data_IF_219705697994
#
_entry.id   IF_219705697994
#
_cell.length_a   1.000
_cell.length_b   1.000
_cell.length_c   1.000
_cell.angle_alpha   90.00
_cell.angle_beta   90.00
_cell.angle_gamma   90.00
#
_symmetry.space_group_name_H-M   'P 1'
#
loop_
_entity.id
_entity.type
_entity.pdbx_description
1 polymer ?
#
# COMPACT_ATOMS: atom_id res chain seq x y z
N UNK A 1 -10.07 4.11 16.03
CA UNK A 1 -10.11 4.59 15.90
C UNK A 1 -10.28 3.99 14.07
N UNK A 2 -11.33 4.89 13.09
CA UNK A 2 -11.16 3.83 12.03
C UNK A 2 -10.94 5.30 10.91
N UNK A 3 -9.97 4.86 9.93
CA UNK A 3 -9.47 5.68 8.78
C UNK A 3 -10.40 6.21 7.95
N UNK A 4 -10.18 6.46 6.75
CA UNK A 4 -10.32 7.09 5.55
C UNK A 4 -11.42 5.65 4.92
N UNK A 5 -10.87 4.27 4.82
CA UNK A 5 -11.50 3.40 4.22
C UNK A 5 -12.76 3.28 4.91
N UNK A 6 -12.98 3.47 5.75
CA UNK A 6 -14.13 3.07 6.71
C UNK A 6 -15.55 4.04 5.96
N UNK A 7 -15.26 4.26 4.55
CA UNK A 7 -16.33 4.96 3.64
C UNK A 7 -16.51 4.33 2.47
N UNK A 8 -15.21 3.25 1.99
CA UNK A 8 -15.16 3.06 0.54
C UNK A 8 -16.12 1.53 0.52
N UNK A 9 -16.96 1.04 -0.53
CA UNK A 9 -17.37 0.00 -0.66
C UNK A 9 -16.53 -1.29 -1.17
N UNK A 10 -15.59 -0.90 -1.07
CA UNK A 10 -14.97 -2.63 -1.25
C UNK A 10 -14.93 -3.50 0.27
N UNK A 11 -15.04 -4.90 0.57
CA UNK A 11 -14.88 -5.19 1.35
C UNK A 11 -13.78 -5.58 2.28
N UNK A 12 -12.68 -5.64 0.69
CA UNK A 12 -11.32 -5.86 1.36
C UNK A 12 -10.68 -4.30 1.83
N UNK A 13 -10.92 -2.87 1.37
CA UNK A 13 -10.74 -1.98 1.99
C UNK A 13 -11.30 -1.70 3.09
N UNK A 14 -12.41 -2.23 3.42
CA UNK A 14 -13.15 -2.34 4.72
C UNK A 14 -12.48 -3.04 6.42
N UNK A 15 -11.72 -3.58 5.75
CA UNK A 15 -10.97 -4.88 6.46
C UNK A 15 -10.12 -4.08 6.92
N UNK A 16 -9.60 -2.76 6.13
CA UNK A 16 -8.09 -2.56 6.88
C UNK A 16 -8.77 -0.54 7.54
N UNK A 17 -9.98 -0.69 7.58
CA UNK A 17 -10.23 0.93 7.94
C UNK A 17 -10.13 0.66 9.97
N UNK A 18 -9.65 -0.25 10.57
CA UNK A 18 -9.69 0.17 11.82
C UNK A 18 -8.07 -0.04 11.72
N UNK A 19 -7.26 -0.50 10.91
CA UNK A 19 -5.78 -0.30 11.41
C UNK A 19 -5.04 1.29 12.02
N UNK A 20 -3.88 0.92 12.49
CA UNK A 20 -3.50 2.08 13.32
C UNK A 20 -2.24 2.73 11.66
N UNK A 21 -2.43 1.96 10.12
CA UNK A 21 -1.83 2.87 9.81
C UNK A 21 -3.17 4.07 8.96
N UNK A 22 -2.93 4.91 9.00
CA UNK A 22 -4.10 6.13 8.00
C UNK A 22 -4.16 6.28 6.91
N UNK A 23 -5.04 5.03 6.48
CA UNK A 23 -5.31 4.62 5.17
C UNK A 23 -5.81 5.64 4.35
N UNK A 24 -5.92 5.47 3.16
CA UNK A 24 -6.07 6.45 2.03
C UNK A 24 -6.80 5.81 0.95
N UNK A 25 -7.82 5.71 0.27
CA UNK A 25 -8.30 5.25 -1.18
C UNK A 25 -7.65 5.98 -2.15
N UNK A 26 -7.41 5.45 -3.27
CA UNK A 26 -6.36 5.53 -4.68
C UNK A 26 -8.52 6.78 -5.20
N UNK A 27 -7.81 8.34 -5.04
CA UNK A 27 -8.36 9.20 -5.55
C UNK A 27 -7.80 10.42 -5.34
N UNK A 28 -8.46 11.36 -6.00
CA UNK A 28 -8.18 12.56 -6.56
C UNK A 28 -7.15 13.70 -5.23
N UNK A 29 -8.01 13.44 -4.23
CA UNK A 29 -7.72 13.91 -2.72
C UNK A 29 -6.86 13.39 -2.14
N UNK A 30 -6.43 12.12 -2.13
CA UNK A 30 -5.13 11.66 -1.34
C UNK A 30 -4.08 11.61 -2.43
N UNK A 31 -3.89 11.52 -3.62
CA UNK A 31 -2.63 11.97 -4.36
C UNK A 31 -2.59 13.92 -4.15
N UNK A 32 -3.44 14.70 -4.23
CA UNK A 32 -3.44 16.22 -4.24
C UNK A 32 -3.02 16.50 -2.96
N UNK A 33 -2.77 15.56 -1.61
CA UNK A 33 -2.49 15.21 -0.36
C UNK A 33 -1.10 15.33 -0.31
N UNK A 34 -0.46 14.27 -1.36
CA UNK A 34 0.47 13.35 -1.27
C UNK A 34 1.60 15.12 -2.05
N UNK A 35 0.74 15.82 -2.82
CA UNK A 35 1.93 16.51 -3.60
C UNK A 35 2.41 17.88 -2.56
N UNK A 36 0.41 18.13 -2.31
CA UNK A 36 0.18 19.59 -1.34
C UNK A 36 1.43 18.85 0.34
N UNK A 37 1.49 18.44 0.49
CA UNK A 37 2.28 17.98 1.45
C UNK A 37 3.96 17.42 1.34
N UNK A 38 4.01 17.55 0.03
CA UNK A 38 5.38 16.80 -0.64
C UNK A 38 6.16 15.87 0.22
N UNK A 39 4.92 14.70 0.26
CA UNK A 39 5.23 13.50 0.99
C UNK A 39 5.29 12.14 0.21
N UNK A 40 5.68 11.51 0.47
CA UNK A 40 5.98 10.12 -0.46
C UNK A 40 5.06 9.38 -0.57
N UNK A 41 4.58 8.34 -1.37
CA UNK A 41 3.18 7.72 -1.12
C UNK A 41 3.89 6.42 -0.95
N UNK A 42 2.85 4.97 0.37
CA UNK A 42 3.13 4.31 -0.03
C UNK A 42 2.05 3.52 -0.38
N UNK A 43 2.01 2.59 -1.65
CA UNK A 43 1.01 2.05 -2.13
C UNK A 43 1.07 0.86 -2.04
N UNK A 44 -0.07 0.25 -1.35
CA UNK A 44 -0.35 -1.38 -0.84
C UNK A 44 -1.65 -1.50 -1.70
N UNK A 45 -1.39 -2.75 -2.80
CA UNK A 45 -2.42 -3.70 -4.01
C UNK A 45 -2.61 -4.91 -3.35
N UNK A 46 -3.85 -4.86 -2.88
CA UNK A 46 -4.41 -6.50 -2.49
C UNK A 46 -5.63 -6.72 -3.30
N UNK A 47 -6.02 -8.07 -3.08
CA UNK A 47 -7.88 -8.34 -2.52
C UNK A 47 -7.87 -9.07 -1.85
N UNK A 48 -9.25 -9.05 -1.41
CA UNK A 48 -9.89 -10.37 -0.31
C UNK A 48 -9.29 -11.52 0.14
N UNK A 49 -9.08 -12.44 -1.24
CA UNK A 49 -8.74 -13.58 -1.07
C UNK A 49 -6.75 -13.85 -0.87
N UNK A 50 -6.08 -12.64 -0.86
CA UNK A 50 -5.00 -12.69 -0.68
C UNK A 50 -4.41 -13.20 0.42
N UNK A 51 -4.10 -14.47 0.76
CA UNK A 51 -3.32 -15.17 1.70
C UNK A 51 -1.69 -13.96 2.41
N UNK A 52 -1.03 -13.79 1.34
CA UNK A 52 0.43 -12.76 1.59
C UNK A 52 -0.17 -11.46 2.59
N UNK A 53 -1.44 -10.99 1.79
CA UNK A 53 -1.94 -9.55 1.93
C UNK A 53 -2.60 -9.78 3.65
N UNK A 54 -3.01 -10.23 4.03
CA UNK A 54 -3.64 -10.47 5.30
C UNK A 54 -2.12 -10.91 6.17
N UNK A 55 -1.02 -11.99 5.68
CA UNK A 55 0.39 -12.06 6.91
C UNK A 55 0.90 -10.88 6.70
N UNK A 56 0.99 -9.92 5.63
CA UNK A 56 1.61 -8.78 5.94
C UNK A 56 0.93 -7.42 6.81
N UNK A 57 -0.33 -7.87 6.58
CA UNK A 57 -1.64 -6.85 7.36
C UNK A 57 -1.40 -7.09 8.78
N UNK A 58 -1.27 -8.62 9.27
CA UNK A 58 -1.21 -8.56 10.88
C UNK A 58 0.33 -8.43 11.25
N UNK A 59 1.35 -8.87 10.58
CA UNK A 59 2.51 -8.51 10.79
C UNK A 59 2.72 -7.08 10.90
N UNK A 60 2.73 -6.27 10.19
CA UNK A 60 3.63 -4.77 10.24
C UNK A 60 2.21 -3.82 10.37
N UNK A 61 1.69 -4.54 9.31
CA UNK A 61 0.34 -2.81 9.17
C UNK A 61 -0.73 -2.49 10.88
N UNK A 62 -1.22 -3.60 11.19
CA UNK A 62 -1.32 -3.76 12.75
C UNK A 62 -0.29 -3.05 13.45
N UNK A 63 1.11 -3.11 13.64
CA UNK A 63 1.60 -2.66 14.54
C UNK A 63 1.81 -1.28 14.64
N UNK A 64 1.33 -0.61 15.96
CA UNK A 64 1.52 0.67 16.27
C UNK A 64 3.10 1.08 16.23
N UNK A 65 3.92 0.70 15.90
CA UNK A 65 4.94 1.47 16.15
C UNK A 65 5.32 1.79 14.29
N UNK A 66 4.86 0.42 13.73
CA UNK A 66 5.69 0.57 12.44
C UNK A 66 4.31 1.55 11.89
N UNK A 67 3.14 1.68 12.36
CA UNK A 67 2.34 2.25 11.39
C UNK A 67 2.41 3.91 11.85
N UNK A 68 3.26 4.24 12.99
CA UNK A 68 3.38 5.59 13.27
C UNK A 68 4.65 6.00 12.60
N UNK A 69 5.38 5.44 11.64
CA UNK A 69 6.41 5.36 10.93
C UNK A 69 6.10 5.52 9.93
N UNK A 70 5.47 5.11 9.12
CA UNK A 70 4.39 5.33 8.07
C UNK A 70 3.53 6.15 8.06
N UNK A 71 3.10 6.77 8.98
CA UNK A 71 2.06 7.93 9.07
C UNK A 71 2.58 9.03 9.13
N UNK A 72 3.43 8.68 9.98
CA UNK A 72 4.68 10.15 9.27
C UNK A 72 5.74 10.16 7.83
N UNK A 73 5.85 9.40 7.20
CA UNK A 73 6.93 9.58 6.44
C UNK A 73 6.08 9.57 5.01
N UNK A 74 4.52 8.94 4.74
CA UNK A 74 4.44 8.54 3.66
C UNK A 74 2.82 9.41 3.67
N UNK A 75 1.80 8.92 2.53
CA UNK A 75 0.67 9.22 2.39
C UNK A 75 0.17 7.48 2.05
N UNK A 76 0.28 6.94 3.30
CA UNK A 76 -0.85 5.32 2.58
C UNK A 76 -2.05 5.20 2.02
N UNK A 77 -1.66 5.20 0.96
CA UNK A 77 -2.75 4.38 0.18
C UNK A 77 -2.70 2.84 -0.03
N UNK A 78 -4.36 2.52 0.34
CA UNK A 78 -4.33 1.17 -0.41
C UNK A 78 -5.44 1.26 -1.40
N UNK A 79 -5.31 -0.08 -2.31
CA UNK A 79 -6.07 -0.56 -3.72
C UNK A 79 -6.73 -1.91 -3.43
N UNK A 80 -7.84 -1.69 -3.81
CA UNK A 80 -8.43 -3.03 -4.07
C UNK A 80 -8.13 -3.62 -5.67
N UNK A 81 -7.45 -4.65 -5.95
CA UNK A 81 -7.25 -5.18 -7.30
C UNK A 81 -8.88 -5.45 -8.01
N UNK A 82 -9.52 -6.19 -7.46
CA UNK A 82 -10.66 -6.45 -7.68
C UNK A 82 -11.71 -5.05 -8.32
N UNK A 83 -11.57 -4.13 -7.92
CA UNK A 83 -12.64 -2.63 -8.10
C UNK A 83 -11.41 -1.95 -9.06
N UNK A 84 -10.31 -1.61 -9.44
CA UNK A 84 -9.11 -1.13 -9.45
C UNK A 84 -8.03 -1.86 -10.39
N UNK A 85 -8.24 -2.92 -11.31
CA UNK A 85 -7.67 -3.57 -11.99
C UNK A 85 -6.72 -2.84 -13.37
N UNK A 86 -6.76 -1.83 -13.58
CA UNK A 86 -6.08 -1.05 -14.47
C UNK A 86 -4.80 -0.33 -13.52
N UNK A 87 -5.01 0.16 -12.41
CA UNK A 87 -4.10 0.33 -11.75
C UNK A 87 -3.20 -0.84 -10.98
N UNK A 88 -3.52 -1.90 -11.01
CA UNK A 88 -2.67 -3.16 -10.57
C UNK A 88 -2.04 -3.55 -11.57
N UNK A 89 -2.31 -3.37 -12.81
CA UNK A 89 -1.66 -4.21 -14.55
C UNK A 89 -0.47 -2.48 -14.16
N UNK A 90 -0.60 -1.64 -13.94
CA UNK A 90 0.18 -0.48 -14.25
C UNK A 90 1.65 -1.02 -13.15
N UNK A 91 1.10 -1.05 -12.05
CA UNK A 91 2.11 -1.18 -10.86
C UNK A 91 2.75 -1.84 -11.12
N UNK A 92 2.08 -3.37 -11.32
CA UNK A 92 2.97 -4.51 -11.26
C UNK A 92 3.79 -4.70 -13.01
N UNK A 93 3.42 -3.87 -13.47
CA UNK A 93 4.62 -3.80 -14.72
C UNK A 93 5.30 -2.55 -14.30
N UNK A 94 5.19 -1.61 -13.52
CA UNK A 94 6.16 -0.57 -13.24
C UNK A 94 7.36 -1.53 -12.24
N UNK A 95 6.35 -2.53 -10.94
CA UNK A 95 7.53 -3.00 -10.66
C UNK A 95 8.41 -3.49 -11.09
N UNK A 96 7.91 -4.70 -12.34
CA UNK A 96 8.76 -5.60 -12.92
C UNK A 96 9.81 -4.47 -13.77
N UNK A 97 9.85 -3.46 -14.55
CA UNK A 97 10.89 -2.79 -14.83
C UNK A 97 11.86 -2.46 -13.73
N UNK A 98 11.16 -2.05 -12.17
CA UNK A 98 12.46 -1.52 -11.66
C UNK A 98 13.26 -2.26 -10.51
N UNK A 99 12.54 -3.59 -10.68
CA UNK A 99 13.24 -4.91 -9.72
C UNK A 99 13.94 -5.71 -10.61
N UNK A 100 13.25 -5.83 -11.99
CA UNK A 100 13.14 -6.86 -12.78
C UNK A 100 13.13 -8.44 -12.47
N UNK A 101 12.37 -8.31 -11.46
CA UNK A 101 11.54 -9.67 -10.93
C UNK A 101 9.97 -9.51 -11.19
N UNK A 102 9.49 -10.68 -11.40
CA UNK A 102 7.89 -11.16 -11.36
C UNK A 102 7.34 -9.92 -10.39
N UNK A 103 6.04 -9.28 -10.83
CA UNK A 103 5.16 -8.98 -9.50
C UNK A 103 4.39 -9.97 -9.03
N UNK A 104 3.58 -9.55 -8.07
CA UNK A 104 2.95 -10.57 -7.00
C UNK A 104 2.12 -9.85 -5.85
N UNK A 105 1.14 -10.26 -5.22
CA UNK A 105 0.80 -9.70 -4.08
C UNK A 105 0.84 -9.94 -2.83
N UNK A 106 0.55 -9.32 -1.72
CA UNK A 106 0.89 -8.07 -1.63
C UNK A 106 1.94 -7.72 -3.00
N UNK A 107 1.38 -6.52 -3.69
CA UNK A 107 1.98 -5.39 -4.42
C UNK A 107 2.38 -4.45 -3.19
N UNK A 108 4.16 -3.97 -2.69
CA UNK A 108 4.05 -2.37 -2.21
C UNK A 108 4.68 -2.02 -3.11
N UNK A 109 4.51 -0.23 -3.29
CA UNK A 109 5.73 0.30 -4.21
C UNK A 109 5.15 1.70 -3.17
N UNK A 110 6.63 2.53 -3.14
CA UNK A 110 7.10 3.70 -3.07
C UNK A 110 7.13 4.71 -3.96
N UNK A 111 6.00 5.78 -4.17
CA UNK A 111 6.32 6.72 -5.37
C UNK A 111 6.59 7.76 -4.72
N UNK A 112 6.80 8.67 -5.88
CA UNK A 112 7.24 10.13 -5.25
C UNK A 112 5.64 10.75 -4.94
N UNK A 113 5.66 12.16 -4.60
CA UNK A 113 4.41 12.44 -4.52
C UNK A 113 3.80 12.72 -6.25
N UNK A 114 4.38 12.39 -7.08
CA UNK A 114 3.16 12.68 -8.43
C UNK A 114 3.22 11.70 -9.28
N UNK A 115 3.30 10.37 -8.12
CA UNK A 115 2.41 8.65 -8.75
C UNK A 115 3.90 7.76 -9.16
N UNK A 116 5.03 9.04 -9.55
CA UNK A 116 5.89 7.90 -10.12
C UNK A 116 6.83 6.72 -9.01
N UNK A 117 6.76 5.59 -9.12
CA UNK A 117 7.37 4.48 -8.63
C UNK A 117 9.05 5.17 -8.68
N UNK A 118 9.20 4.82 -7.49
CA UNK A 118 10.94 4.20 -7.52
C UNK A 118 11.30 3.56 -6.59
N UNK A 119 11.04 2.58 -5.48
CA UNK A 119 11.25 2.05 -5.00
C UNK A 119 9.61 0.52 -4.71
N UNK A 120 10.33 -0.71 -4.64
CA UNK A 120 9.17 -1.94 -4.48
C UNK A 120 9.54 -2.96 -4.41
N UNK A 121 8.47 -3.63 -3.94
CA UNK A 121 8.39 -5.13 -3.63
C UNK A 121 7.18 -5.32 -3.73
N UNK A 122 7.51 -6.88 -3.40
CA UNK A 122 5.60 -7.95 -3.28
C UNK A 122 5.80 -7.95 -1.52
N UNK A 123 5.91 -8.78 -1.00
CA UNK A 123 6.00 -8.92 0.64
C UNK A 123 7.35 -8.49 1.34
N UNK A 124 6.99 -7.59 2.17
CA UNK A 124 8.18 -7.19 2.91
C UNK A 124 8.09 -7.48 3.96
N UNK A 125 8.54 -8.09 5.14
CA UNK A 125 8.44 -9.05 6.60
C UNK A 125 8.74 -7.98 7.58
N UNK A 126 8.40 -8.00 9.26
CA UNK A 126 8.80 -7.11 9.96
C UNK A 126 10.56 -7.15 10.37
N UNK A 127 10.81 -7.78 10.40
CA UNK A 127 11.86 -8.32 10.30
C UNK A 127 12.76 -8.81 8.93
N UNK A 128 13.98 -8.14 8.59
CA UNK A 128 14.90 -8.23 7.56
C UNK A 128 15.25 -10.22 7.61
N UNK A 129 15.11 -10.73 6.76
CA UNK A 129 14.76 -12.56 6.83
C UNK A 129 14.92 -12.67 5.35
N UNK A 130 15.85 -13.27 4.71
CA UNK A 130 16.25 -14.72 3.29
C UNK A 130 16.55 -13.78 2.81
N UNK A 131 16.70 -12.22 2.59
CA UNK A 131 17.71 -11.42 1.49
C UNK A 131 16.22 -10.57 1.26
N UNK A 132 14.88 -10.37 1.72
CA UNK A 132 14.30 -9.56 1.64
C UNK A 132 14.49 -8.05 3.19
N UNK A 133 14.47 -6.80 2.18
CA UNK A 133 14.75 -5.93 3.14
C UNK A 133 13.75 -6.01 4.31
#
# INVERSE_FOLDING_TARGET
MSNQLAQETSPYLQQHADNPVDWHAWNAESLQLARDQNKPILLSIGYSACHWCHVMAHESFENEEVAALMNRHFINIKVDREERPDLDQIYQSAHQMLTRRSGGWPLTLFLLPDGTPFFGGTYFPRQARHGLP
#
